data_IF_614545163409
#
_entry.id   IF_614545163409
#
_cell.length_a   1.000
_cell.length_b   1.000
_cell.length_c   1.000
_cell.angle_alpha   90.00
_cell.angle_beta   90.00
_cell.angle_gamma   90.00
#
_symmetry.space_group_name_H-M   'P 1'
#
loop_
_entity.id
_entity.type
_entity.pdbx_description
1 polymer ?
#
# COMPACT_ATOMS: atom_id res chain seq x y z
N UNK A 1 -21.48 15.45 25.49
CA UNK A 1 -20.10 15.02 25.28
C UNK A 1 -20.34 14.38 23.68
N UNK A 2 -19.34 15.10 22.70
CA UNK A 2 -19.56 15.25 21.38
C UNK A 2 -18.38 14.06 20.92
N UNK A 3 -18.58 12.74 20.17
CA UNK A 3 -17.79 12.44 19.62
C UNK A 3 -17.19 12.92 18.58
N UNK A 4 -15.95 13.34 18.25
CA UNK A 4 -15.55 13.96 17.01
C UNK A 4 -15.06 12.72 16.01
N UNK A 5 -15.96 12.93 14.78
CA UNK A 5 -15.78 12.09 13.42
C UNK A 5 -14.33 11.89 13.41
N UNK A 6 -13.17 11.24 13.37
CA UNK A 6 -12.11 11.36 12.56
C UNK A 6 -12.19 10.41 11.22
N UNK A 7 -12.07 11.12 10.03
CA UNK A 7 -11.22 10.17 9.00
C UNK A 7 -9.91 10.18 8.73
N UNK A 8 -9.40 8.71 8.86
CA UNK A 8 -8.25 8.10 8.28
C UNK A 8 -7.87 8.14 6.54
N UNK A 9 -7.27 9.48 6.02
CA UNK A 9 -6.52 9.48 5.02
C UNK A 9 -5.03 8.97 5.02
N UNK A 10 -5.03 8.38 3.99
CA UNK A 10 -3.64 7.86 3.23
C UNK A 10 -2.75 8.47 3.02
N UNK A 11 -1.77 9.30 3.33
CA UNK A 11 -0.92 10.06 2.76
C UNK A 11 0.49 9.28 2.59
N UNK A 12 0.92 9.24 1.54
CA UNK A 12 2.26 8.90 1.20
C UNK A 12 3.25 7.81 1.99
N UNK A 13 1.87 6.62 2.57
CA UNK A 13 2.31 5.33 3.30
C UNK A 13 1.88 5.46 5.03
N UNK A 14 1.50 7.06 5.01
CA UNK A 14 0.94 7.55 6.55
C UNK A 14 -0.39 7.06 7.18
N UNK A 15 -0.97 6.98 7.57
CA UNK A 15 -2.11 7.57 8.46
C UNK A 15 -2.17 8.40 9.08
N UNK A 16 -3.05 9.77 8.09
CA UNK A 16 -3.04 10.54 9.04
C UNK A 16 -4.69 10.87 9.27
N UNK A 17 -5.04 11.26 10.75
CA UNK A 17 -6.13 11.57 11.67
C UNK A 17 -6.42 12.57 11.23
N UNK A 18 -7.42 13.57 10.28
CA UNK A 18 -8.01 14.59 10.01
C UNK A 18 -9.31 14.76 10.85
N UNK A 19 -9.42 15.88 12.10
CA UNK A 19 -11.07 15.80 11.74
C UNK A 19 -11.95 16.75 10.98
N UNK A 20 -12.90 15.98 10.80
CA UNK A 20 -14.09 16.31 9.56
C UNK A 20 -14.30 18.21 9.29
N UNK A 21 -14.21 18.68 10.15
CA UNK A 21 -14.62 20.36 10.88
C UNK A 21 -13.46 20.97 10.15
N UNK A 22 -12.09 20.74 9.14
CA UNK A 22 -11.35 21.53 8.50
C UNK A 22 -11.65 21.59 6.97
N UNK A 23 -12.57 22.72 7.13
CA UNK A 23 -12.75 23.42 5.57
C UNK A 23 -11.99 23.40 4.30
N UNK A 24 -12.24 22.88 3.67
CA UNK A 24 -11.43 22.16 2.34
C UNK A 24 -10.87 23.25 1.59
N UNK A 25 -10.67 24.70 2.39
CA UNK A 25 -10.07 26.23 1.39
C UNK A 25 -8.35 26.40 2.05
N UNK A 26 -8.02 25.54 3.23
CA UNK A 26 -6.68 26.23 3.36
C UNK A 26 -6.17 25.24 3.13
N UNK A 27 -6.29 24.09 2.56
CA UNK A 27 -5.00 23.14 1.76
C UNK A 27 -4.71 23.19 0.56
N UNK A 28 -5.09 23.86 -0.54
CA UNK A 28 -5.21 24.67 -2.01
C UNK A 28 -4.03 25.31 -1.81
N UNK A 29 -4.20 26.77 -1.01
CA UNK A 29 -3.27 27.76 -1.26
C UNK A 29 -2.08 27.72 -0.97
N UNK A 30 -1.37 26.77 -0.42
CA UNK A 30 -0.06 26.11 0.11
C UNK A 30 0.78 25.34 -1.50
N UNK A 31 -0.04 24.93 -2.21
CA UNK A 31 0.26 24.51 -3.18
C UNK A 31 0.91 24.91 -4.43
N UNK A 32 0.73 26.45 -4.23
CA UNK A 32 0.65 27.67 -5.63
C UNK A 32 2.24 28.39 -5.49
N UNK A 33 3.04 28.13 -4.82
CA UNK A 33 4.34 28.57 -5.46
C UNK A 33 4.89 27.93 -5.42
N UNK A 34 5.75 27.15 -7.07
CA UNK A 34 6.91 26.32 -7.35
C UNK A 34 7.19 27.13 -8.82
N UNK A 35 8.36 28.02 -8.88
CA UNK A 35 8.69 28.78 -10.19
C UNK A 35 8.82 27.42 -11.46
N UNK A 36 7.72 28.03 -12.15
CA UNK A 36 7.11 27.20 -13.73
C UNK A 36 8.87 26.64 -14.25
N UNK A 37 9.58 27.28 -14.66
CA UNK A 37 10.66 26.52 -15.06
C UNK A 37 11.01 25.52 -14.88
N UNK A 38 11.60 25.09 -13.45
CA UNK A 38 12.24 23.78 -13.17
C UNK A 38 10.89 23.02 -12.46
N UNK A 39 9.90 23.56 -12.53
CA UNK A 39 8.47 22.41 -12.96
C UNK A 39 8.18 21.63 -14.22
N UNK A 40 8.29 22.23 -15.33
CA UNK A 40 8.51 21.43 -16.43
C UNK A 40 9.52 20.04 -16.64
N UNK A 41 10.60 20.20 -16.21
CA UNK A 41 11.80 18.99 -16.21
C UNK A 41 11.13 18.37 -14.84
N UNK A 42 10.69 18.43 -13.89
CA UNK A 42 10.50 17.68 -12.81
C UNK A 42 9.21 17.30 -13.11
N UNK A 43 8.33 17.65 -13.62
CA UNK A 43 6.93 16.84 -14.37
C UNK A 43 6.98 15.42 -14.99
N UNK A 44 8.08 15.49 -16.18
CA UNK A 44 8.33 14.71 -17.28
C UNK A 44 8.85 13.43 -16.05
N UNK A 45 10.03 13.63 -15.49
CA UNK A 45 10.93 13.06 -14.42
C UNK A 45 9.86 12.50 -13.59
N UNK A 46 9.17 13.01 -12.62
CA UNK A 46 8.04 12.13 -11.76
C UNK A 46 6.92 11.83 -12.64
N UNK A 47 6.57 11.80 -13.94
CA UNK A 47 5.02 11.22 -14.37
C UNK A 47 6.20 9.72 -15.11
N UNK A 48 7.01 9.76 -15.26
CA UNK A 48 8.25 8.28 -15.73
C UNK A 48 8.16 7.62 -14.75
N UNK A 49 8.72 8.05 -13.10
CA UNK A 49 8.81 7.33 -11.69
C UNK A 49 6.98 6.80 -11.23
N UNK A 50 6.20 7.80 -11.50
CA UNK A 50 4.75 7.74 -11.65
C UNK A 50 4.42 6.10 -12.65
N UNK A 51 4.53 6.13 -13.59
CA UNK A 51 4.87 4.71 -14.55
C UNK A 51 5.56 3.57 -13.99
N UNK A 52 5.97 3.52 -13.76
CA UNK A 52 7.14 2.78 -12.80
C UNK A 52 6.49 1.80 -11.30
N UNK A 53 6.17 3.30 -10.60
CA UNK A 53 4.98 2.67 -9.57
C UNK A 53 3.96 1.85 -9.94
N UNK A 54 2.97 2.53 -10.99
CA UNK A 54 1.45 1.80 -11.80
C UNK A 54 2.03 0.29 -11.64
N UNK A 55 3.86 0.20 -12.77
CA UNK A 55 3.42 -1.06 -13.13
C UNK A 55 4.26 -2.21 -11.94
N UNK A 56 4.66 -1.44 -10.65
CA UNK A 56 4.92 -2.36 -9.35
C UNK A 56 3.51 -2.65 -9.14
N UNK A 57 2.53 -1.50 -8.96
CA UNK A 57 1.16 -2.03 -8.19
C UNK A 57 0.67 -3.06 -9.39
N UNK A 58 0.73 -3.20 -10.46
CA UNK A 58 0.11 -3.70 -11.20
C UNK A 58 0.92 -5.35 -11.36
N UNK A 59 1.58 -5.23 -11.44
CA UNK A 59 2.57 -6.50 -11.38
C UNK A 59 3.20 -7.32 -10.19
N UNK A 60 2.84 -6.22 -8.90
CA UNK A 60 3.89 -7.05 -7.60
C UNK A 60 3.60 -8.76 -7.42
N UNK A 61 2.60 -9.64 -8.05
CA UNK A 61 2.59 -11.07 -7.78
C UNK A 61 3.37 -11.20 -8.37
N UNK A 62 4.10 -10.56 -9.97
CA UNK A 62 5.22 -11.62 -10.82
C UNK A 62 7.00 -11.14 -9.95
N UNK A 63 7.55 -12.01 -11.14
CA UNK A 63 9.09 -11.97 -10.51
C UNK A 63 9.22 -10.97 -11.33
N UNK A 64 8.99 -9.53 -11.20
CA UNK A 64 9.64 -8.45 -11.82
C UNK A 64 10.84 -7.92 -11.32
N UNK A 65 12.39 -7.38 -12.21
CA UNK A 65 12.88 -7.03 -11.82
C UNK A 65 13.62 -5.66 -12.06
N UNK A 66 14.77 -5.22 -11.27
CA UNK A 66 14.89 -3.87 -11.49
C UNK A 66 15.84 -3.40 -13.12
N UNK A 67 15.43 -4.32 -13.90
CA UNK A 67 15.67 -3.74 -15.32
C UNK A 67 14.63 -3.41 -15.95
N UNK A 68 13.56 -4.37 -15.95
CA UNK A 68 12.01 -4.34 -16.13
C UNK A 68 11.63 -2.92 -15.26
N UNK A 69 11.18 -2.75 -14.17
CA UNK A 69 10.79 -1.33 -13.43
C UNK A 69 12.20 -0.13 -13.94
N UNK A 70 12.95 -0.94 -14.27
CA UNK A 70 13.49 0.79 -15.04
C UNK A 70 13.68 1.41 -16.21
N UNK A 71 13.12 0.58 -16.78
CA UNK A 71 12.81 0.60 -18.62
C UNK A 71 10.93 0.83 -18.98
N UNK A 72 10.34 0.82 -17.90
CA UNK A 72 9.51 1.34 -17.95
C UNK A 72 9.61 2.92 -17.42
N UNK A 73 10.21 3.27 -16.43
CA UNK A 73 10.52 4.92 -16.44
C UNK A 73 11.22 5.88 -17.47
N UNK A 74 11.86 4.21 -18.57
CA UNK A 74 12.62 5.06 -19.36
C UNK A 74 14.03 5.55 -19.29
N UNK A 75 14.65 5.12 -17.97
CA UNK A 75 16.08 5.71 -17.21
C UNK A 75 16.40 4.14 -16.75
N UNK A 76 17.75 4.98 -16.96
CA UNK A 76 18.99 3.85 -16.51
C UNK A 76 18.64 3.33 -15.10
N UNK A 77 19.05 2.09 -14.65
CA UNK A 77 19.23 1.35 -13.39
C UNK A 77 20.02 2.69 -12.17
N UNK A 78 20.67 2.98 -12.27
CA UNK A 78 21.34 3.79 -11.42
C UNK A 78 20.81 4.83 -11.08
N UNK A 79 20.65 6.21 -12.70
CA UNK A 79 19.62 6.83 -12.05
C UNK A 79 18.15 6.65 -12.02
N UNK A 80 17.18 5.87 -12.36
CA UNK A 80 16.24 5.15 -11.78
C UNK A 80 16.23 5.50 -10.55
N UNK A 81 17.21 4.40 -10.05
CA UNK A 81 17.16 3.62 -8.09
C UNK A 81 17.46 5.32 -7.47
N UNK A 82 18.37 6.46 -8.01
CA UNK A 82 18.23 7.34 -7.21
C UNK A 82 16.85 8.37 -7.30
N UNK A 83 16.69 8.41 -8.41
CA UNK A 83 15.23 9.43 -8.58
C UNK A 83 14.43 8.93 -7.77
N UNK A 84 13.70 7.28 -7.73
CA UNK A 84 12.71 7.14 -6.93
C UNK A 84 13.23 6.89 -6.00
N UNK A 85 14.20 7.04 -5.13
CA UNK A 85 14.08 7.35 -3.50
C UNK A 85 14.28 8.54 -3.43
N UNK A 86 14.48 9.62 -4.11
CA UNK A 86 14.16 10.71 -4.01
C UNK A 86 13.04 11.55 -3.69
N UNK A 87 12.24 10.86 -5.07
CA UNK A 87 10.57 10.94 -4.80
C UNK A 87 9.86 10.39 -3.94
N UNK A 88 9.76 8.91 -3.79
CA UNK A 88 9.19 8.04 -2.77
C UNK A 88 9.37 7.91 -1.48
N UNK A 89 10.81 8.34 -1.16
CA UNK A 89 11.50 8.10 0.06
C UNK A 89 11.43 6.99 0.12
N UNK A 90 11.91 5.40 -0.81
CA UNK A 90 12.06 4.23 -0.11
C UNK A 90 12.72 3.99 -2.06
N UNK A 91 13.26 2.52 -1.79
CA UNK A 91 13.78 1.83 -3.13
C UNK A 91 12.57 1.67 -3.65
N UNK A 92 12.98 1.01 -5.14
CA UNK A 92 11.72 -0.04 -5.99
C UNK A 92 11.77 -1.02 -5.18
N UNK A 93 12.63 -1.86 -5.06
CA UNK A 93 12.90 -3.05 -4.25
C UNK A 93 11.48 -3.04 -2.73
N UNK A 94 12.04 -2.30 -1.62
CA UNK A 94 10.93 -1.91 -0.82
C UNK A 94 9.57 -1.79 -0.84
N UNK A 95 9.75 -0.82 -1.69
CA UNK A 95 8.04 -0.53 -2.28
C UNK A 95 7.38 -1.99 -3.07
N UNK A 96 8.26 -2.73 -3.79
CA UNK A 96 7.30 -4.00 -4.13
C UNK A 96 7.16 -4.90 -3.11
N UNK A 97 8.36 -5.25 -1.85
CA UNK A 97 8.01 -5.87 -0.81
C UNK A 97 6.96 -5.22 0.06
N UNK A 98 6.47 -3.78 0.27
CA UNK A 98 5.14 -2.93 0.94
C UNK A 98 4.08 -3.26 0.38
N UNK A 99 3.72 -3.16 -1.28
CA UNK A 99 3.11 -3.48 -2.03
C UNK A 99 2.44 -4.84 -1.47
N UNK A 100 3.27 -6.34 -1.96
CA UNK A 100 3.20 -7.36 -1.62
C UNK A 100 2.29 -7.86 0.16
N UNK A 101 3.01 -7.31 0.88
CA UNK A 101 2.64 -7.30 2.27
C UNK A 101 1.48 -6.58 2.45
N UNK A 102 1.20 -5.67 2.26
CA UNK A 102 -0.19 -4.94 1.94
C UNK A 102 -1.55 -5.46 1.57
N UNK A 103 -0.86 -6.22 0.10
CA UNK A 103 -1.89 -7.46 -0.33
C UNK A 103 -2.06 -8.94 0.11
N UNK A 104 -1.15 -8.80 1.13
CA UNK A 104 -1.01 -10.19 2.12
C UNK A 104 -1.83 -10.04 3.30
N UNK A 105 -2.39 -8.92 3.88
CA UNK A 105 -3.01 -8.30 4.65
C UNK A 105 -4.41 -8.19 4.53
N UNK A 106 -4.50 -8.34 3.01
CA UNK A 106 -5.96 -8.01 2.42
C UNK A 106 -6.66 -9.63 2.44
N UNK A 107 -5.75 -10.76 1.93
CA UNK A 107 -5.82 -11.74 1.40
C UNK A 107 -6.26 -12.50 2.61
N UNK A 108 -5.07 -12.42 4.03
CA UNK A 108 -5.22 -13.01 5.23
C UNK A 108 -6.61 -12.44 5.84
N UNK A 109 -7.50 -11.51 5.49
CA UNK A 109 -8.66 -11.44 6.27
C UNK A 109 -9.72 -12.31 5.44
N UNK A 110 -9.71 -12.77 4.51
CA UNK A 110 -10.75 -13.92 3.97
C UNK A 110 -9.94 -15.59 4.50
N UNK A 111 -11.19 -15.81 4.64
CA UNK A 111 -11.33 -17.44 5.17
C UNK A 111 -10.76 -18.82 4.24
N UNK A 112 -10.85 -18.24 3.03
CA UNK A 112 -10.90 -19.57 2.14
C UNK A 112 -8.96 -19.95 1.48
N UNK A 113 -8.21 -18.84 2.04
CA UNK A 113 -6.47 -19.02 1.41
C UNK A 113 -5.93 -19.32 2.84
N UNK A 114 -5.20 -20.52 2.71
CA UNK A 114 -4.03 -20.41 3.82
C UNK A 114 -2.63 -19.51 4.06
N UNK A 115 -1.73 -19.47 4.92
CA UNK A 115 -0.58 -18.79 4.37
C UNK A 115 -0.02 -19.11 3.79
N UNK A 116 0.40 -20.46 3.63
CA UNK A 116 1.02 -20.76 2.41
C UNK A 116 0.72 -19.90 0.89
N UNK A 117 -1.48 -20.35 0.57
CA UNK A 117 -1.41 -19.53 -0.47
C UNK A 117 -1.09 -18.34 -0.50
N UNK A 118 -1.33 -17.15 0.06
CA UNK A 118 -1.43 -15.97 0.11
C UNK A 118 0.21 -15.76 -0.31
N UNK A 119 1.19 -16.70 0.52
CA UNK A 119 2.40 -16.04 0.24
C UNK A 119 3.19 -15.98 -1.43
N UNK A 120 2.24 -17.51 -1.95
CA UNK A 120 2.53 -17.45 -3.44
C UNK A 120 1.48 -16.45 -4.16
N UNK A 121 0.32 -16.40 -3.43
CA UNK A 121 -0.16 -15.33 -4.81
C UNK A 121 0.00 -13.67 -5.06
N UNK A 122 1.03 -13.46 -3.65
CA UNK A 122 1.30 -12.61 -3.70
C UNK A 122 3.04 -12.06 -4.50
N UNK A 123 3.62 -13.02 -4.61
CA UNK A 123 4.82 -13.47 -5.35
C UNK A 123 5.80 -13.85 -4.81
N UNK A 124 5.29 -14.13 -3.50
CA UNK A 124 6.83 -14.82 -2.44
C UNK A 124 7.37 -16.19 -2.99
N UNK A 125 8.56 -15.83 -3.21
CA UNK A 125 8.95 -17.85 -3.94
C UNK A 125 9.01 -18.33 -2.69
N UNK A 126 9.27 -18.24 -0.91
CA UNK A 126 9.52 -18.86 0.06
C UNK A 126 8.37 -17.98 1.37
N UNK A 127 7.88 -19.24 1.55
CA UNK A 127 7.15 -19.06 3.38
C UNK A 127 8.27 -18.38 4.13
N UNK A 128 9.40 -18.60 4.46
CA UNK A 128 10.34 -18.18 5.78
C UNK A 128 10.36 -16.51 4.98
N UNK A 129 11.06 -16.37 3.59
CA UNK A 129 11.30 -14.93 3.32
C UNK A 129 9.64 -13.83 3.66
N UNK A 130 9.04 -14.62 3.33
CA UNK A 130 7.41 -14.66 3.29
C UNK A 130 7.06 -13.90 5.04
N UNK A 131 7.64 -14.54 5.81
CA UNK A 131 6.81 -14.82 7.21
C UNK A 131 7.84 -13.79 7.54
N UNK A 132 9.13 -13.52 7.58
CA UNK A 132 10.16 -12.98 7.99
C UNK A 132 10.06 -11.48 7.72
N UNK A 133 9.50 -10.63 6.30
CA UNK A 133 9.41 -9.57 6.09
C UNK A 133 7.53 -9.35 6.55
N UNK A 134 6.72 -10.05 6.76
CA UNK A 134 5.50 -9.56 7.18
C UNK A 134 5.79 -8.97 8.42
N UNK A 135 6.32 -10.06 8.63
CA UNK A 135 6.51 -9.63 10.72
C UNK A 135 7.50 -8.21 11.17
N UNK A 136 8.37 -8.35 9.97
CA UNK A 136 8.59 -7.04 10.17
C UNK A 136 8.04 -5.91 9.58
N UNK A 137 7.33 -5.43 8.97
CA UNK A 137 6.45 -4.82 8.02
C UNK A 137 5.18 -4.29 9.06
N UNK A 138 4.75 -5.47 9.88
CA UNK A 138 3.23 -6.03 10.19
C UNK A 138 3.33 -5.60 11.79
N UNK A 139 4.40 -6.65 12.09
CA UNK A 139 4.70 -6.49 13.77
C UNK A 139 4.20 -8.13 14.37
N UNK A 140 4.05 -8.84 13.77
CA UNK A 140 3.67 -10.27 13.77
C UNK A 140 3.46 -10.98 12.36
N UNK A 141 3.44 -12.21 13.23
CA UNK A 141 3.74 -13.20 12.28
C UNK A 141 1.75 -13.42 11.27
N UNK A 142 2.39 -13.72 10.04
CA UNK A 142 1.31 -13.94 9.46
C UNK A 142 -0.10 -14.63 9.75
N UNK A 143 0.05 -15.84 10.22
CA UNK A 143 -0.64 -16.55 11.41
C UNK A 143 -1.54 -16.50 12.10
N UNK A 144 -0.60 -15.51 13.16
CA UNK A 144 -1.13 -14.52 14.41
C UNK A 144 -2.21 -13.29 13.90
N UNK A 145 -1.61 -12.31 12.99
CA UNK A 145 -2.14 -11.39 11.87
C UNK A 145 -3.78 -11.78 11.53
N UNK A 146 -3.61 -13.55 10.98
CA UNK A 146 -4.71 -13.91 10.73
C UNK A 146 -6.03 -14.49 11.51
N UNK A 147 -5.20 -15.02 12.59
CA UNK A 147 -6.07 -15.55 14.25
C UNK A 147 -6.45 -13.86 14.33
N UNK A 148 -5.99 -12.75 14.62
CA UNK A 148 -6.60 -11.63 15.17
C UNK A 148 -7.70 -10.84 14.61
N UNK A 149 -7.69 -11.23 12.93
CA UNK A 149 -8.63 -10.87 11.69
C UNK A 149 -9.70 -11.43 11.96
N UNK A 150 -9.95 -12.66 12.27
CA UNK A 150 -10.77 -13.94 12.41
C UNK A 150 -11.70 -13.51 13.66
N UNK A 151 -10.54 -13.53 15.11
CA UNK A 151 -11.43 -13.29 16.29
C UNK A 151 -12.37 -11.87 16.12
N UNK A 152 -11.32 -11.06 15.46
CA UNK A 152 -12.73 -9.55 15.12
C UNK A 152 -13.49 -9.73 14.35
N UNK A 153 -13.80 -10.17 13.24
CA UNK A 153 -14.74 -11.17 12.95
C UNK A 153 -15.63 -11.46 13.42
N UNK A 154 -15.95 -12.10 14.17
CA UNK A 154 -16.52 -13.14 15.06
C UNK A 154 -17.34 -12.14 16.56
N UNK A 155 -16.20 -11.30 16.91
CA UNK A 155 -17.09 -10.44 17.21
C UNK A 155 -18.14 -9.54 17.17
N UNK A 156 -18.53 -9.29 15.81
CA UNK A 156 -19.58 -8.55 15.46
C UNK A 156 -20.87 -9.52 15.29
N UNK A 157 -22.23 -9.35 15.95
CA UNK A 157 -22.98 -9.87 15.91
C UNK A 157 -23.66 -10.31 14.52
N UNK A 158 -23.84 -11.37 14.20
CA UNK A 158 -24.71 -11.65 12.90
C UNK A 158 -25.98 -10.86 12.51
N UNK A 159 -26.86 -10.41 13.19
CA UNK A 159 -27.76 -9.72 14.02
C UNK A 159 -27.62 -8.04 12.89
N UNK A 160 -26.14 -7.31 13.64
CA UNK A 160 -25.76 -5.96 12.93
C UNK A 160 -25.08 -6.63 11.56
N UNK A 161 -24.49 -7.60 10.82
CA UNK A 161 -24.08 -7.63 9.75
C UNK A 161 -25.52 -7.79 8.61
N UNK A 162 -26.36 -8.40 9.13
CA UNK A 162 -27.89 -8.63 8.40
C UNK A 162 -28.49 -7.21 7.98
N UNK A 163 -28.18 -6.10 9.30
CA UNK A 163 -29.28 -5.07 9.40
C UNK A 163 -28.84 -4.11 8.02
N UNK A 164 -27.37 -4.15 7.91
CA UNK A 164 -26.49 -3.20 7.12
C UNK A 164 -26.31 -4.21 6.17
N UNK A 165 -27.11 -5.70 5.55
CA UNK A 165 -26.72 -5.80 4.27
C UNK A 165 -25.65 -6.29 3.51
N UNK A 166 -24.71 -6.20 4.66
CA UNK A 166 -23.49 -7.02 4.99
C UNK A 166 -23.33 -8.92 4.95
N UNK A 167 -24.23 -9.27 5.18
CA UNK A 167 -23.92 -10.58 5.61
C UNK A 167 -23.84 -11.62 4.28
N UNK A 168 -22.57 -12.49 4.83
CA UNK A 168 -22.46 -13.39 3.75
C UNK A 168 -23.02 -14.70 2.97
N UNK A 169 -23.75 -14.31 2.02
CA UNK A 169 -24.29 -15.38 1.31
C UNK A 169 -23.10 -16.45 1.36
N UNK A 170 -23.72 -17.65 1.49
CA UNK A 170 -23.23 -18.55 1.20
C UNK A 170 -23.18 -19.04 -0.06
#
# INVERSE_FOLDING_TARGET
>A
MSQEIIAEVWIDGRAISLPLSASASVAVESARKMPEAKAKVGSEVHERLCRARAFINERYHEPIDLDEISREACLSRYHFLRLFREEFATTPHQYLIDRRIEKAKELLRHRRLTVTDVCFEVGFQSLGSFSTLFRQRVGDAPVNYRQRQREAQSKVPTCFLDMYGLGVKD
#
